data_IF_558862237415
#
_entry.id   IF_558862237415
#
_cell.length_a   1.000
_cell.length_b   1.000
_cell.length_c   1.000
_cell.angle_alpha   90.00
_cell.angle_beta   90.00
_cell.angle_gamma   90.00
#
_symmetry.space_group_name_H-M   'P 1'
#
loop_
_entity.id
_entity.type
_entity.pdbx_description
1 polymer ?
#
# COMPACT_ATOMS: atom_id res chain seq x y z
N UNK A 1 28.91 -34.62 -62.75
CA UNK A 1 27.92 -34.26 -62.09
C UNK A 1 28.22 -33.65 -60.13
N UNK A 2 29.62 -34.23 -60.36
CA UNK A 2 30.03 -33.36 -58.88
C UNK A 2 30.56 -31.60 -58.87
N UNK A 3 30.84 -31.27 -59.88
CA UNK A 3 31.00 -29.99 -59.88
C UNK A 3 29.89 -28.41 -59.56
N UNK A 4 28.61 -29.16 -60.36
CA UNK A 4 27.64 -28.37 -59.95
C UNK A 4 27.39 -28.01 -58.31
N UNK A 5 27.88 -29.27 -57.98
CA UNK A 5 26.96 -29.09 -56.02
C UNK A 5 28.33 -28.35 -55.44
N UNK A 6 29.26 -28.72 -55.82
CA UNK A 6 30.63 -27.16 -54.82
C UNK A 6 30.27 -26.44 -55.29
N UNK A 7 29.45 -25.65 -56.58
CA UNK A 7 29.81 -24.00 -56.46
C UNK A 7 28.28 -23.89 -55.95
N UNK A 8 27.44 -24.17 -55.60
CA UNK A 8 26.18 -24.20 -54.98
C UNK A 8 26.41 -23.86 -53.70
N UNK A 9 27.26 -24.74 -52.78
CA UNK A 9 27.56 -24.64 -51.49
C UNK A 9 28.52 -23.60 -51.26
N UNK A 10 29.13 -22.99 -52.21
CA UNK A 10 30.33 -21.93 -51.86
C UNK A 10 29.41 -20.80 -51.94
N UNK A 11 27.79 -20.63 -52.43
CA UNK A 11 27.57 -19.64 -52.94
C UNK A 11 26.66 -19.54 -51.56
N UNK A 12 25.97 -20.29 -51.32
CA UNK A 12 25.57 -20.51 -49.91
C UNK A 12 25.89 -20.24 -48.60
N UNK A 13 27.64 -20.61 -48.66
CA UNK A 13 28.36 -20.48 -47.95
C UNK A 13 28.95 -18.94 -48.10
N UNK A 14 29.26 -18.43 -49.08
CA UNK A 14 29.24 -16.70 -49.60
C UNK A 14 28.16 -15.80 -49.02
N UNK A 15 26.99 -16.36 -48.87
CA UNK A 15 25.89 -15.62 -48.67
C UNK A 15 25.54 -15.72 -47.09
N UNK A 16 25.92 -16.54 -46.28
CA UNK A 16 25.82 -16.92 -45.26
C UNK A 16 27.18 -15.96 -44.41
N UNK A 17 28.20 -15.06 -45.19
CA UNK A 17 29.03 -14.88 -44.54
C UNK A 17 28.86 -13.48 -44.74
N UNK A 18 27.93 -12.93 -45.65
CA UNK A 18 27.16 -12.25 -45.83
C UNK A 18 25.72 -11.79 -45.01
N UNK A 19 25.21 -12.56 -44.95
CA UNK A 19 23.69 -12.31 -44.38
C UNK A 19 24.04 -12.49 -43.03
N UNK A 20 24.81 -13.29 -41.93
CA UNK A 20 25.03 -13.34 -40.57
C UNK A 20 25.72 -11.63 -39.84
N UNK A 21 26.16 -10.85 -40.72
CA UNK A 21 26.88 -9.84 -40.34
C UNK A 21 25.49 -8.85 -40.08
N UNK A 22 24.92 -9.10 -41.21
CA UNK A 22 23.81 -7.51 -41.29
C UNK A 22 22.50 -8.58 -40.00
N UNK A 23 22.28 -9.35 -40.04
CA UNK A 23 21.44 -9.98 -38.85
C UNK A 23 21.81 -9.77 -37.88
N UNK A 24 23.30 -9.65 -37.17
CA UNK A 24 24.05 -9.66 -36.06
C UNK A 24 23.70 -8.17 -36.03
N UNK A 25 24.02 -7.31 -36.99
CA UNK A 25 24.04 -5.79 -36.92
C UNK A 25 22.74 -4.90 -36.57
N UNK A 26 21.42 -5.69 -37.14
CA UNK A 26 20.31 -5.38 -36.74
C UNK A 26 20.19 -5.80 -35.32
N UNK A 27 20.33 -7.11 -34.99
CA UNK A 27 19.88 -7.57 -33.78
C UNK A 27 20.67 -6.65 -32.75
N UNK A 28 21.60 -6.16 -32.98
CA UNK A 28 22.28 -4.93 -31.78
C UNK A 28 21.79 -3.70 -32.54
N UNK A 29 21.34 -3.17 -33.05
CA UNK A 29 21.05 -2.24 -33.59
C UNK A 29 19.34 -1.91 -32.82
N UNK A 30 18.74 -3.16 -33.36
CA UNK A 30 17.01 -3.29 -31.87
C UNK A 30 17.57 -3.40 -30.69
N UNK A 31 18.43 -3.84 -30.29
CA UNK A 31 18.87 -3.97 -28.87
C UNK A 31 19.43 -3.05 -27.74
N UNK A 32 19.75 -1.98 -29.14
CA UNK A 32 20.44 -0.69 -28.34
C UNK A 32 19.57 -0.02 -28.39
N UNK A 33 18.77 0.01 -28.77
CA UNK A 33 17.36 0.96 -29.31
C UNK A 33 16.48 0.31 -28.26
N UNK A 34 15.79 -1.08 -27.87
CA UNK A 34 15.86 -1.02 -26.49
C UNK A 34 16.06 -0.64 -25.49
N UNK A 35 17.22 -0.93 -25.14
CA UNK A 35 18.17 -0.20 -23.91
C UNK A 35 18.05 0.87 -23.83
N UNK A 36 18.01 2.14 -25.38
CA UNK A 36 17.93 3.47 -24.78
C UNK A 36 16.31 3.63 -24.47
N UNK A 37 15.75 3.24 -25.34
CA UNK A 37 14.14 3.46 -24.76
C UNK A 37 13.88 3.12 -23.31
N UNK A 38 13.86 1.98 -22.93
CA UNK A 38 14.03 1.48 -21.28
C UNK A 38 15.15 2.79 -20.28
N UNK A 39 16.74 3.30 -21.23
CA UNK A 39 16.80 4.16 -20.19
C UNK A 39 16.09 5.83 -20.08
N UNK A 40 15.69 6.06 -21.38
CA UNK A 40 14.78 6.70 -21.19
C UNK A 40 13.36 7.12 -20.32
N UNK A 41 13.04 5.91 -20.71
CA UNK A 41 11.89 5.93 -19.73
C UNK A 41 12.51 5.89 -17.76
N UNK A 42 12.92 4.96 -17.95
CA UNK A 42 13.77 4.81 -16.06
C UNK A 42 13.82 6.71 -16.24
N UNK A 43 14.75 7.05 -17.11
CA UNK A 43 14.87 8.93 -17.16
C UNK A 43 13.90 9.56 -16.12
N UNK A 44 13.11 9.50 -17.26
CA UNK A 44 11.61 10.54 -17.07
C UNK A 44 11.06 10.32 -15.68
N UNK A 45 11.00 8.71 -15.37
CA UNK A 45 10.61 8.29 -13.95
C UNK A 45 11.60 8.86 -12.95
N UNK A 46 12.62 9.50 -12.93
CA UNK A 46 13.37 9.90 -12.03
C UNK A 46 13.18 11.23 -11.82
N UNK A 47 13.12 11.85 -12.88
CA UNK A 47 12.93 13.14 -12.77
C UNK A 47 11.74 13.72 -12.16
N UNK A 48 10.59 12.66 -12.44
CA UNK A 48 9.46 13.02 -12.25
C UNK A 48 9.44 12.98 -10.37
N UNK A 49 10.40 11.40 -10.25
CA UNK A 49 9.65 11.50 -8.29
C UNK A 49 10.43 12.27 -8.05
N UNK A 50 11.36 13.32 -8.26
CA UNK A 50 12.19 14.63 -7.65
C UNK A 50 10.74 16.00 -7.99
N UNK A 51 10.00 15.94 -8.36
CA UNK A 51 8.69 16.87 -8.07
C UNK A 51 8.04 16.12 -7.18
N UNK A 52 7.85 14.73 -6.25
CA UNK A 52 6.80 14.55 -5.54
C UNK A 52 7.49 15.56 -4.17
N UNK A 53 6.21 15.92 -3.25
CA UNK A 53 5.85 16.06 -2.17
C UNK A 53 6.68 14.86 -0.96
N UNK A 54 7.81 15.36 -0.23
CA UNK A 54 8.86 14.31 0.58
C UNK A 54 8.05 13.98 1.81
N UNK A 55 6.88 14.50 2.37
CA UNK A 55 6.54 14.32 3.63
C UNK A 55 4.74 13.58 2.92
N UNK A 56 4.35 12.84 3.93
CA UNK A 56 3.21 11.95 3.89
C UNK A 56 2.05 13.00 3.84
N UNK A 57 0.88 12.64 3.12
CA UNK A 57 -0.07 13.58 3.65
C UNK A 57 -0.90 13.11 5.22
N UNK A 58 -1.37 14.28 5.55
CA UNK A 58 -2.36 13.89 6.94
C UNK A 58 -3.57 13.08 6.89
N UNK A 59 -3.66 12.12 7.29
CA UNK A 59 -4.85 11.71 6.97
C UNK A 59 -5.17 10.33 7.51
N UNK A 60 -6.14 9.52 7.32
CA UNK A 60 -6.53 8.43 7.71
C UNK A 60 -5.92 6.98 6.95
N UNK A 61 -4.91 6.12 7.33
CA UNK A 61 -4.59 5.25 6.21
C UNK A 61 -4.96 3.77 6.95
N UNK A 62 -5.07 2.85 6.38
CA UNK A 62 -5.30 1.66 6.15
C UNK A 62 -3.54 0.79 6.50
N UNK A 63 -3.36 -0.19 7.49
CA UNK A 63 -2.35 -0.68 7.98
C UNK A 63 -2.45 -2.03 8.17
N UNK A 64 -3.66 -2.56 8.33
CA UNK A 64 -3.66 -4.01 8.19
C UNK A 64 -5.55 -4.51 8.17
N UNK A 65 -5.51 -5.48 8.11
CA UNK A 65 -6.99 -6.20 7.77
C UNK A 65 -7.54 -6.71 9.59
N UNK A 66 -8.23 -6.21 9.89
CA UNK A 66 -8.38 -6.65 10.87
C UNK A 66 -8.85 -8.16 11.95
N UNK A 67 -8.83 -9.02 10.90
CA UNK A 67 -8.79 -10.48 10.82
C UNK A 67 -7.33 -11.04 11.43
N UNK A 68 -6.61 -10.26 11.13
CA UNK A 68 -4.99 -10.57 11.63
C UNK A 68 -4.64 -10.08 12.73
N UNK A 69 -5.60 -9.14 13.58
CA UNK A 69 -5.39 -9.26 15.07
C UNK A 69 -7.34 -9.39 15.74
N UNK A 70 -7.65 -10.56 15.55
CA UNK A 70 -9.02 -10.45 15.60
C UNK A 70 -9.17 -10.98 17.11
N UNK A 71 -8.71 -11.84 18.10
CA UNK A 71 -8.80 -11.89 18.92
C UNK A 71 -7.94 -10.75 20.03
N UNK A 72 -8.31 -11.46 21.27
CA UNK A 72 -8.09 -10.10 22.60
C UNK A 72 -6.70 -11.05 23.05
N UNK A 73 -5.91 -9.83 22.91
CA UNK A 73 -4.08 -10.46 22.93
C UNK A 73 -3.53 -10.24 21.59
N UNK A 74 -3.64 -10.34 20.80
CA UNK A 74 -3.49 -10.35 19.43
C UNK A 74 -2.16 -9.01 19.15
N UNK A 75 -1.17 -9.50 18.60
CA UNK A 75 -0.47 -8.41 18.33
C UNK A 75 -0.34 -8.98 16.77
N UNK A 76 -0.12 -7.81 16.08
CA UNK A 76 0.77 -7.68 14.58
C UNK A 76 1.44 -6.70 14.43
N UNK A 77 2.68 -6.53 13.75
CA UNK A 77 3.43 -5.87 12.82
C UNK A 77 2.69 -4.98 11.75
N UNK A 78 3.14 -4.22 11.78
CA UNK A 78 2.48 -2.99 10.59
C UNK A 78 4.23 -2.28 10.13
N UNK A 79 4.07 -2.01 8.76
CA UNK A 79 4.84 -1.09 8.16
C UNK A 79 4.26 -0.25 7.18
N UNK A 80 4.19 1.00 7.44
CA UNK A 80 3.41 2.29 6.55
C UNK A 80 3.82 3.22 7.20
N UNK A 81 4.07 4.33 5.73
CA UNK A 81 4.48 5.56 6.17
C UNK A 81 5.57 6.03 6.46
N UNK A 82 6.51 5.47 6.26
CA UNK A 82 8.17 4.90 6.85
C UNK A 82 8.20 4.28 8.34
N UNK A 83 6.92 3.62 8.88
CA UNK A 83 6.92 3.46 10.11
C UNK A 83 6.97 1.99 10.39
N UNK A 84 7.59 1.84 11.03
CA UNK A 84 7.48 0.65 12.15
C UNK A 84 6.36 0.35 13.15
N UNK A 85 5.30 -0.20 13.15
CA UNK A 85 3.90 -0.17 14.43
C UNK A 85 4.27 -1.26 14.97
N UNK A 86 3.02 -1.64 16.07
CA UNK A 86 2.51 -2.54 16.91
C UNK A 86 0.99 -2.42 17.09
N UNK A 87 0.34 -3.35 16.13
CA UNK A 87 -1.19 -3.34 16.26
C UNK A 87 -1.25 -4.26 17.43
N UNK A 88 -2.35 -4.14 18.59
CA UNK A 88 -2.28 -4.98 19.29
C UNK A 88 -4.19 -5.23 19.58
N UNK A 89 -4.77 -5.80 20.33
CA UNK A 89 -5.87 -6.03 20.51
C UNK A 89 -5.93 -6.19 21.90
N UNK A 90 -6.48 -5.00 22.48
CA UNK A 90 -6.73 -5.35 24.31
C UNK A 90 -7.21 -6.56 24.59
N UNK A 91 -6.86 -6.79 25.83
CA UNK A 91 -7.10 -7.90 26.54
C UNK A 91 -7.98 -7.79 27.59
N UNK A 92 -8.56 -6.54 27.55
CA UNK A 92 -9.57 -6.35 28.55
C UNK A 92 -11.16 -5.89 27.89
N UNK A 93 -12.28 -5.95 28.43
CA UNK A 93 -13.72 -6.15 28.00
C UNK A 93 -14.07 -5.27 26.66
N UNK A 94 -13.51 -4.31 26.42
CA UNK A 94 -13.71 -3.29 25.37
C UNK A 94 -12.65 -4.07 24.10
N UNK A 95 -11.68 -4.80 24.23
CA UNK A 95 -11.36 -5.83 23.25
C UNK A 95 -10.94 -4.66 21.44
N UNK A 96 -10.53 -3.45 22.44
CA UNK A 96 -10.18 -2.21 21.07
C UNK A 96 -8.99 -2.83 21.01
N UNK A 97 -8.90 -2.03 19.56
CA UNK A 97 -7.69 -2.22 18.91
C UNK A 97 -6.62 -1.04 19.36
N UNK A 98 -5.14 -1.05 19.96
CA UNK A 98 -4.41 0.03 19.48
C UNK A 98 -3.03 0.00 19.20
N UNK A 99 -2.73 0.91 18.63
CA UNK A 99 -1.56 1.45 17.42
C UNK A 99 -0.28 2.01 18.08
N UNK A 100 0.77 1.71 18.83
CA UNK A 100 1.82 2.27 18.72
C UNK A 100 2.95 2.23 18.07
N UNK A 101 3.69 3.21 18.10
CA UNK A 101 5.30 2.83 17.72
C UNK A 101 5.85 1.60 17.64
N UNK A 102 6.80 0.11 16.55
CA UNK A 102 7.09 -0.66 17.40
C UNK A 102 7.97 -0.62 18.27
N UNK A 103 9.13 0.29 18.51
CA UNK A 103 10.25 0.05 19.31
C UNK A 103 10.24 0.92 20.41
N UNK A 104 10.77 -0.31 21.48
CA UNK A 104 10.44 0.27 22.82
C UNK A 104 11.32 2.05 22.88
N UNK A 105 10.87 2.35 23.55
CA UNK A 105 11.53 3.57 24.25
C UNK A 105 12.70 3.71 25.62
N UNK A 106 13.12 2.36 25.93
CA UNK A 106 13.76 1.70 26.78
C UNK A 106 15.48 1.69 25.59
N UNK A 107 15.54 0.50 25.15
CA UNK A 107 16.71 0.01 24.55
C UNK A 107 16.21 -0.33 22.97
N UNK A 108 15.03 0.01 22.34
CA UNK A 108 14.68 -0.16 20.88
C UNK A 108 14.20 -1.76 20.55
N UNK A 109 14.25 -2.42 21.82
CA UNK A 109 13.09 -3.85 21.55
C UNK A 109 11.89 -3.65 20.95
N UNK A 110 11.57 -4.34 19.61
CA UNK A 110 10.65 -4.31 18.94
C UNK A 110 9.61 -4.87 19.73
N UNK A 111 8.46 -4.19 20.05
CA UNK A 111 6.97 -4.80 20.63
C UNK A 111 6.35 -6.14 19.89
N UNK A 112 6.45 -5.48 18.58
CA UNK A 112 5.67 -6.42 17.95
C UNK A 112 6.49 -8.10 17.88
N UNK A 113 7.18 -8.47 18.08
CA UNK A 113 8.47 -9.44 18.06
C UNK A 113 8.46 -10.21 18.95
N UNK A 114 7.19 -10.96 19.72
CA UNK A 114 7.87 -11.62 21.49
C UNK A 114 7.19 -10.45 22.64
N UNK A 115 6.49 -9.60 22.36
CA UNK A 115 5.79 -8.60 23.30
C UNK A 115 4.76 -9.43 23.40
N UNK A 116 3.99 -8.89 24.69
CA UNK A 116 2.61 -9.75 24.83
C UNK A 116 1.67 -8.85 25.71
N UNK A 117 0.61 -8.88 25.09
CA UNK A 117 -0.72 -7.76 25.60
C UNK A 117 -0.94 -8.31 27.10
N UNK A 118 -0.85 -7.83 28.01
CA UNK A 118 -1.03 -8.09 29.63
C UNK A 118 -2.55 -8.35 30.03
N UNK A 119 -2.78 -9.53 30.51
CA UNK A 119 -4.23 -10.18 30.57
C UNK A 119 -5.50 -9.08 31.41
N UNK A 120 -6.51 -8.67 30.73
CA UNK A 120 -7.65 -7.90 31.48
C UNK A 120 -7.17 -6.62 31.63
N UNK A 121 -6.27 -5.91 30.27
CA UNK A 121 -5.82 -4.72 30.33
C UNK A 121 -5.24 -4.58 28.58
N UNK A 122 -5.42 -2.77 28.36
CA UNK A 122 -5.02 -2.50 27.07
C UNK A 122 -3.61 -2.11 27.22
N UNK A 123 -2.82 -3.05 28.12
CA UNK A 123 -1.30 -2.71 28.38
C UNK A 123 -0.32 -3.72 27.27
N UNK A 124 0.73 -3.21 26.78
CA UNK A 124 1.71 -4.34 26.04
C UNK A 124 2.55 -4.57 26.71
N UNK A 125 3.76 -5.74 26.56
CA UNK A 125 4.49 -5.69 27.50
C UNK A 125 5.89 -5.59 26.48
N UNK A 126 6.90 -5.41 26.96
CA UNK A 126 7.84 -5.41 26.29
C UNK A 126 9.18 -6.62 26.41
N UNK A 127 9.20 -7.45 25.25
CA UNK A 127 10.49 -8.71 25.58
C UNK A 127 11.29 -8.75 26.08
N UNK A 128 12.14 -6.98 26.10
CA UNK A 128 13.07 -7.45 26.59
C UNK A 128 13.55 -7.05 28.37
N UNK A 129 12.47 -6.04 28.54
CA UNK A 129 13.11 -5.32 30.26
C UNK A 129 11.89 -5.61 30.52
N UNK A 130 10.95 -6.48 29.64
CA UNK A 130 9.06 -6.17 30.57
C UNK A 130 8.46 -5.22 31.32
N UNK A 131 8.98 -4.00 30.06
CA UNK A 131 8.01 -2.46 30.53
C UNK A 131 6.87 -2.71 30.15
N UNK A 132 5.87 -2.09 30.96
CA UNK A 132 4.16 -2.36 30.36
C UNK A 132 4.38 -1.09 29.80
N UNK A 133 3.49 -0.39 28.53
CA UNK A 133 3.16 0.44 28.13
C UNK A 133 1.83 0.68 27.92
N UNK A 134 0.58 1.19 27.93
CA UNK A 134 -0.55 1.88 27.65
C UNK A 134 -1.22 1.91 26.27
N UNK A 135 -1.76 0.90 26.00
CA UNK A 135 -2.51 1.21 24.10
C UNK A 135 -2.86 2.38 23.92
N UNK A 136 -3.45 3.23 24.88
CA UNK A 136 -4.41 4.27 24.75
C UNK A 136 -3.24 5.45 24.64
N UNK A 137 -2.45 5.80 25.74
CA UNK A 137 -1.99 7.32 26.09
C UNK A 137 -0.51 6.71 25.63
N UNK A 138 0.08 5.52 25.03
CA UNK A 138 1.49 5.12 25.54
C UNK A 138 2.61 5.12 26.28
N UNK A 139 1.57 5.82 27.69
CA UNK A 139 2.85 5.84 28.60
C UNK A 139 2.96 4.34 29.64
N UNK A 140 3.78 4.62 29.78
CA UNK A 140 4.81 3.23 30.71
C UNK A 140 3.96 3.23 31.95
N UNK A 141 3.25 2.35 32.09
CA UNK A 141 1.88 1.74 33.37
C UNK A 141 3.05 0.93 34.32
N UNK A 142 4.10 0.19 33.97
CA UNK A 142 4.50 -0.40 34.97
C UNK A 142 6.23 -1.00 34.56
N UNK A 143 7.25 -0.67 35.65
CA UNK A 143 8.60 -1.29 35.27
C UNK A 143 8.71 -2.34 36.23
N UNK A 144 8.87 -3.58 36.03
CA UNK A 144 8.81 -5.00 36.89
C UNK A 144 9.19 -5.33 37.64
N UNK A 145 10.71 -4.36 38.06
CA UNK A 145 12.08 -4.27 38.63
C UNK A 145 12.05 -2.64 39.87
N UNK A 146 11.28 -1.69 39.65
CA UNK A 146 11.41 -0.65 39.99
C UNK A 146 10.12 -0.05 40.74
N UNK A 147 10.14 0.26 42.08
CA UNK A 147 9.07 0.81 42.62
C UNK A 147 9.21 2.14 42.98
N UNK A 148 9.49 2.62 41.73
CA UNK A 148 9.72 3.84 41.91
C UNK A 148 8.89 5.12 40.88
N UNK A 149 9.14 6.30 40.95
CA UNK A 149 8.13 7.06 39.68
C UNK A 149 8.94 7.01 38.27
N UNK A 150 8.08 6.48 37.45
CA UNK A 150 7.95 5.85 36.18
C UNK A 150 8.47 7.62 35.53
N UNK A 151 9.40 7.38 34.48
CA UNK A 151 9.72 8.73 34.20
C UNK A 151 8.59 9.12 33.38
N UNK A 152 8.10 10.52 33.18
CA UNK A 152 7.01 10.85 32.31
C UNK A 152 7.19 10.87 30.56
N UNK A 153 8.40 10.38 30.29
CA UNK A 153 9.58 10.39 29.09
C UNK A 153 9.22 9.67 28.78
N UNK A 154 8.98 8.27 29.48
CA UNK A 154 8.44 6.76 29.23
C UNK A 154 7.08 6.49 28.42
N UNK A 155 7.38 7.57 27.60
CA UNK A 155 6.07 7.00 26.59
C UNK A 155 5.92 6.96 25.04
N UNK A 156 5.45 5.89 24.51
CA UNK A 156 5.80 5.64 23.08
C UNK A 156 4.38 6.74 22.16
N UNK A 157 4.79 6.60 21.07
CA UNK A 157 3.91 7.50 20.24
C UNK A 157 2.88 6.66 20.10
N UNK A 158 1.87 6.96 20.10
CA UNK A 158 0.35 6.41 19.57
C UNK A 158 -0.26 7.18 18.83
N UNK A 159 -1.20 6.15 17.59
CA UNK A 159 -1.67 6.37 16.52
C UNK A 159 -3.32 6.57 16.92
N UNK A 160 -3.81 7.28 16.52
CA UNK A 160 -5.48 7.15 17.00
C UNK A 160 -6.15 6.58 15.58
N UNK A 161 -6.65 5.31 16.39
CA UNK A 161 -7.07 4.37 15.54
C UNK A 161 -8.30 3.65 15.46
N UNK A 162 -9.10 3.46 14.40
CA UNK A 162 -10.43 2.79 14.02
C UNK A 162 -10.79 1.28 13.10
N UNK A 163 -10.99 0.64 13.67
CA UNK A 163 -11.69 -0.96 13.15
C UNK A 163 -12.64 -0.10 12.47
N UNK A 164 -13.15 -0.53 11.27
CA UNK A 164 -14.11 -0.30 10.50
C UNK A 164 -13.86 -1.02 9.12
N UNK A 165 -14.99 -2.17 8.41
CA UNK A 165 -15.24 -2.26 7.25
C UNK A 165 -14.11 -3.79 7.01
N UNK A 166 -13.63 -4.06 7.85
CA UNK A 166 -12.63 -5.23 7.72
C UNK A 166 -10.97 -4.22 8.09
N UNK A 167 -10.86 -3.18 8.08
CA UNK A 167 -9.72 -2.33 8.17
C UNK A 167 -9.60 -2.26 9.28
N UNK A 168 -8.23 -2.08 9.42
CA UNK A 168 -7.59 -1.32 10.98
C UNK A 168 -6.87 0.47 10.47
N UNK A 169 -7.05 1.37 10.55
CA UNK A 169 -7.03 2.35 10.21
C UNK A 169 -6.08 3.52 11.19
N UNK A 170 -5.35 4.03 10.41
CA UNK A 170 -4.60 5.31 11.53
C UNK A 170 -5.26 6.09 11.08
N UNK A 171 -5.00 7.52 11.87
CA UNK A 171 -4.54 9.04 11.69
C UNK A 171 -3.50 9.20 11.85
N UNK A 172 -2.40 10.00 10.70
CA UNK A 172 -1.15 10.25 10.69
C UNK A 172 -1.61 11.96 10.34
N UNK A 173 -0.36 12.14 11.40
CA UNK A 173 -0.21 13.85 10.98
C UNK A 173 1.80 13.85 11.87
N UNK A 174 2.20 14.62 10.42
CA UNK A 174 3.68 15.06 10.53
C UNK A 174 4.04 15.23 12.56
N UNK A 175 2.74 16.28 12.77
CA UNK A 175 2.83 16.88 14.09
C UNK A 175 2.16 15.91 15.23
N UNK A 176 1.79 14.64 14.95
CA UNK A 176 0.61 14.06 15.81
C UNK A 176 -0.53 15.00 16.72
N UNK A 177 -0.76 15.80 15.33
CA UNK A 177 -2.35 16.49 16.15
C UNK A 177 -3.41 15.37 15.51
N UNK A 178 -4.32 15.54 16.94
CA UNK A 178 -5.52 14.97 16.74
C UNK A 178 -5.99 15.04 15.08
N UNK A 179 -7.01 13.79 14.63
CA UNK A 179 -7.71 13.88 13.47
C UNK A 179 -8.54 14.96 13.47
N UNK A 180 -8.56 16.22 12.07
CA UNK A 180 -9.43 16.78 12.20
C UNK A 180 -10.75 16.63 11.05
N UNK A 181 -10.60 15.45 11.05
CA UNK A 181 -11.72 14.85 10.33
C UNK A 181 -12.22 12.98 10.88
N UNK A 182 -13.21 12.57 11.07
CA UNK A 182 -13.60 11.26 11.34
C UNK A 182 -13.17 10.41 10.24
N UNK A 183 -12.58 9.03 10.46
CA UNK A 183 -12.37 8.55 9.47
C UNK A 183 -13.89 7.97 9.18
N UNK A 184 -13.79 7.95 7.16
CA UNK A 184 -14.83 7.26 6.22
C UNK A 184 -15.98 6.71 6.78
N UNK A 185 -17.04 7.44 7.55
CA UNK A 185 -18.63 6.19 7.67
C UNK A 185 -18.82 6.27 6.67
N UNK A 186 -19.64 4.75 5.67
CA UNK A 186 -20.68 5.01 5.23
C UNK A 186 -21.80 3.97 5.30
N UNK A 187 -22.92 4.52 5.44
CA UNK A 187 -24.03 4.19 6.72
C UNK A 187 -24.61 2.74 5.98
N UNK A 188 -24.66 2.64 4.57
CA UNK A 188 -24.91 1.87 3.89
C UNK A 188 -24.37 0.53 3.73
N UNK A 189 -23.19 0.43 4.23
CA UNK A 189 -22.04 -0.38 4.89
C UNK A 189 -21.99 -1.13 6.23
N UNK A 190 -23.10 -0.63 7.58
CA UNK A 190 -22.57 -0.59 8.30
C UNK A 190 -23.64 -1.98 8.59
N UNK A 191 -24.69 -2.39 7.77
CA UNK A 191 -26.02 -3.30 7.68
C UNK A 191 -25.08 -4.61 7.09
N UNK A 192 -26.23 -5.43 6.73
CA UNK A 192 -26.25 -6.94 6.25
C UNK A 192 -26.60 -6.73 4.82
N UNK A 193 -27.10 -5.53 4.60
CA UNK A 193 -27.27 -5.30 2.76
C UNK A 193 -26.33 -5.59 2.04
N UNK A 194 -25.05 -5.81 2.25
CA UNK A 194 -23.66 -5.75 1.68
C UNK A 194 -22.99 -7.36 1.98
N UNK A 195 -22.59 -7.92 1.46
CA UNK A 195 -21.71 -9.18 1.48
C UNK A 195 -20.71 -8.60 0.87
N UNK A 196 -19.65 -9.34 1.73
CA UNK A 196 -18.34 -9.04 1.73
C UNK A 196 -17.89 -10.27 0.73
N UNK A 197 -17.53 -10.04 -0.92
CA UNK A 197 -17.17 -10.44 -1.32
C UNK A 197 -15.68 -11.21 -2.01
N UNK A 198 -14.55 -10.54 -0.74
CA UNK A 198 -13.13 -10.79 -0.98
C UNK A 198 -12.32 -9.60 -0.91
N UNK A 199 -11.15 -9.87 -0.77
CA UNK A 199 -9.75 -8.81 -0.99
C UNK A 199 -8.47 -9.18 -1.43
N UNK A 200 -8.44 -8.00 -2.84
CA UNK A 200 -7.55 -8.27 -3.60
C UNK A 200 -6.30 -7.32 -3.05
N UNK A 201 -5.33 -8.10 -2.74
CA UNK A 201 -4.00 -7.39 -2.68
C UNK A 201 -3.09 -7.81 -3.47
N UNK A 202 -2.38 -6.40 -3.97
CA UNK A 202 -1.37 -6.27 -4.79
C UNK A 202 -0.17 -6.24 -4.07
N UNK A 203 0.86 -6.96 -4.51
CA UNK A 203 1.88 -6.50 -3.62
C UNK A 203 2.68 -5.33 -4.30
N UNK A 204 3.35 -4.65 -3.57
CA UNK A 204 4.59 -3.34 -3.10
C UNK A 204 4.27 -2.82 -4.70
N UNK A 205 3.66 -1.87 -4.94
CA UNK A 205 3.89 -0.85 -6.20
C UNK A 205 5.25 0.34 -5.72
N UNK A 206 5.72 -0.26 -6.64
CA UNK A 206 6.17 0.89 -6.67
C UNK A 206 6.12 2.37 -7.41
N UNK A 207 5.25 2.87 -6.27
CA UNK A 207 4.68 4.39 -7.16
C UNK A 207 4.59 5.47 -5.74
N UNK A 208 4.38 6.69 -6.57
CA UNK A 208 4.35 7.60 -5.47
C UNK A 208 2.48 8.03 -5.12
N UNK A 209 2.52 7.91 -4.15
CA UNK A 209 0.93 8.36 -4.04
C UNK A 209 0.21 9.17 -4.73
N UNK A 210 0.57 10.15 -4.92
CA UNK A 210 0.05 11.39 -6.12
C UNK A 210 -0.13 10.85 -7.23
N UNK A 211 0.51 9.96 -7.85
CA UNK A 211 0.55 9.14 -8.97
C UNK A 211 -1.23 8.17 -9.10
N UNK A 212 -1.49 7.99 -7.64
CA UNK A 212 -2.74 7.06 -7.88
C UNK A 212 -3.72 8.03 -8.04
N UNK A 213 -4.02 9.07 -7.10
CA UNK A 213 -4.54 10.21 -7.11
C UNK A 213 -5.27 10.71 -8.22
N UNK A 214 -3.94 10.88 -8.86
CA UNK A 214 -4.32 11.53 -10.30
C UNK A 214 -5.20 10.76 -11.56
N UNK A 215 -5.06 9.64 -11.41
CA UNK A 215 -6.17 8.74 -12.06
C UNK A 215 -7.78 9.31 -11.84
N UNK A 216 -7.61 9.81 -10.54
CA UNK A 216 -9.28 10.20 -9.81
C UNK A 216 -9.39 11.57 -11.22
N UNK A 217 -8.84 12.73 -11.38
CA UNK A 217 -9.14 13.50 -12.29
C UNK A 217 -9.27 13.25 -14.11
N UNK A 218 -8.40 12.09 -14.68
CA UNK A 218 -8.02 12.05 -15.73
C UNK A 218 -9.41 11.30 -16.26
N UNK A 219 -9.97 11.70 -16.68
CA UNK A 219 -11.50 11.24 -17.39
C UNK A 219 -11.03 10.24 -18.38
N UNK A 220 -9.75 11.28 -19.55
CA UNK A 220 -9.95 10.84 -20.55
C UNK A 220 -9.23 8.87 -20.70
N UNK A 221 -8.74 8.40 -19.43
CA UNK A 221 -8.29 6.76 -19.42
C UNK A 221 -9.36 6.04 -19.58
N UNK A 222 -10.46 6.62 -19.18
CA UNK A 222 -11.47 5.83 -18.98
C UNK A 222 -12.20 4.61 -20.16
N UNK A 223 -12.10 5.93 -21.51
CA UNK A 223 -12.14 4.87 -22.68
C UNK A 223 -11.45 4.09 -22.97
N UNK A 224 -10.20 4.37 -23.17
CA UNK A 224 -8.61 3.18 -23.66
C UNK A 224 -8.68 2.08 -22.55
N UNK A 225 -8.80 2.79 -21.13
CA UNK A 225 -8.55 1.39 -19.69
C UNK A 225 -10.07 0.93 -19.67
N UNK A 226 -11.02 1.69 -19.75
CA UNK A 226 -11.79 0.70 -18.98
C UNK A 226 -13.05 0.55 -20.10
N UNK A 227 -12.59 1.08 -21.50
CA UNK A 227 -14.16 1.15 -22.85
C UNK A 227 -14.20 -0.71 -23.30
N UNK A 228 -13.59 -1.35 -23.01
CA UNK A 228 -13.84 -2.95 -23.13
C UNK A 228 -15.06 -3.31 -22.30
N UNK A 229 -16.09 -3.88 -22.46
CA UNK A 229 -17.17 -4.41 -21.52
C UNK A 229 -16.59 -5.67 -21.19
N UNK A 230 -16.52 -5.52 -19.65
CA UNK A 230 -16.29 -6.61 -19.08
C UNK A 230 -17.20 -7.66 -18.55
N UNK A 231 -17.26 -8.66 -18.46
CA UNK A 231 -18.47 -9.22 -17.51
C UNK A 231 -17.86 -9.18 -16.17
N UNK A 232 -18.44 -8.80 -15.38
CA UNK A 232 -18.01 -9.09 -14.06
C UNK A 232 -17.85 -10.37 -13.55
N UNK A 233 -16.74 -10.71 -12.60
CA UNK A 233 -16.26 -11.73 -11.77
C UNK A 233 -15.60 -12.60 -13.08
N UNK A 234 -15.57 -12.15 -13.95
CA UNK A 234 -14.91 -13.38 -15.53
C UNK A 234 -13.89 -13.06 -16.00
N UNK A 235 -13.21 -12.20 -16.00
CA UNK A 235 -11.90 -11.60 -16.69
C UNK A 235 -12.42 -11.77 -18.30
N UNK A 236 -13.14 -12.15 -18.53
CA UNK A 236 -14.14 -12.10 -20.00
C UNK A 236 -14.36 -11.06 -20.47
N UNK A 237 -13.81 -10.25 -21.86
CA UNK A 237 -14.60 -9.16 -22.21
C UNK A 237 -15.36 -9.64 -23.33
N UNK A 238 -16.25 -8.86 -23.29
CA UNK A 238 -17.66 -9.08 -24.38
C UNK A 238 -17.28 -8.56 -25.79
N UNK A 239 -16.37 -9.51 -27.04
CA UNK A 239 -16.11 -8.88 -28.47
C UNK A 239 -17.00 -7.84 -29.24
N UNK A 240 -16.33 -6.67 -29.66
CA UNK A 240 -17.23 -5.52 -30.08
C UNK A 240 -18.17 -4.94 -29.05
N UNK A 241 -18.56 -5.41 -27.68
CA UNK A 241 -19.12 -4.55 -26.89
C UNK A 241 -18.28 -3.21 -26.41
N UNK A 242 -18.52 -2.15 -26.44
CA UNK A 242 -18.10 -1.47 -25.94
C UNK A 242 -19.07 0.00 -24.75
N UNK A 243 -18.36 0.20 -23.72
CA UNK A 243 -19.04 1.11 -22.76
C UNK A 243 -18.68 2.40 -23.14
N UNK A 244 -19.54 3.87 -23.23
CA UNK A 244 -19.27 4.89 -23.54
C UNK A 244 -19.51 5.34 -22.19
N UNK A 245 -18.36 6.29 -21.70
CA UNK A 245 -18.57 6.87 -20.59
C UNK A 245 -18.60 8.42 -20.70
N UNK A 246 -19.20 8.49 -19.80
CA UNK A 246 -19.48 10.54 -19.26
C UNK A 246 -19.27 10.38 -18.54
N UNK A 247 -18.49 11.63 -17.64
CA UNK A 247 -18.19 11.82 -16.26
C UNK A 247 -18.83 13.24 -16.14
N UNK A 248 -19.02 12.98 -14.67
CA UNK A 248 -19.66 14.24 -14.14
C UNK A 248 -19.30 14.83 -12.79
N UNK A 249 -18.88 15.44 -12.26
CA UNK A 249 -18.60 15.96 -10.69
C UNK A 249 -19.65 16.93 -9.76
N UNK A 250 -19.82 16.53 -8.65
CA UNK A 250 -20.73 16.90 -8.06
C UNK A 250 -19.89 17.82 -6.63
N UNK A 251 -20.28 18.70 -6.30
CA UNK A 251 -19.36 19.24 -4.48
C UNK A 251 -20.71 18.94 -3.52
N UNK A 252 -20.12 18.18 -2.38
CA UNK A 252 -21.40 17.82 -1.79
C UNK A 252 -21.41 20.03 -1.16
N UNK A 253 -22.39 20.22 -0.57
CA UNK A 253 -23.05 21.24 -0.45
C UNK A 253 -22.86 21.40 1.47
N UNK A 254 -22.82 20.71 2.42
CA UNK A 254 -22.66 20.54 3.86
C UNK A 254 -21.14 20.20 4.00
N UNK A 255 -20.92 19.15 3.28
CA UNK A 255 -19.16 18.70 3.20
C UNK A 255 -18.44 19.22 2.60
N UNK A 256 -17.70 20.74 2.05
CA UNK A 256 -17.10 20.83 0.84
C UNK A 256 -15.94 20.27 1.01
N UNK A 257 -15.22 19.49 1.18
CA UNK A 257 -14.52 18.31 1.31
C UNK A 257 -14.88 16.91 0.79
N UNK A 258 -15.87 17.01 0.23
CA UNK A 258 -16.20 15.59 -0.76
C UNK A 258 -17.16 16.17 -1.94
N UNK A 259 -16.48 15.70 -2.77
CA UNK A 259 -16.89 15.11 -4.64
C UNK A 259 -17.43 14.40 -4.75
N UNK A 260 -18.49 14.26 -5.48
CA UNK A 260 -19.14 12.80 -5.74
C UNK A 260 -18.69 12.91 -7.27
N UNK A 261 -18.43 11.64 -7.99
CA UNK A 261 -18.03 11.23 -9.38
C UNK A 261 -19.04 10.79 -9.83
N UNK A 262 -19.66 11.09 -11.21
CA UNK A 262 -20.37 10.10 -11.48
C UNK A 262 -20.23 10.00 -12.93
N UNK A 263 -20.29 8.35 -13.29
CA UNK A 263 -19.72 7.70 -14.92
C UNK A 263 -21.22 7.34 -15.11
N UNK A 264 -21.74 8.00 -16.15
CA UNK A 264 -22.60 7.06 -17.07
C UNK A 264 -22.89 6.99 -18.48
#
# INVERSE_FOLDING_TARGET
MSFFHIECVRKLFSLYWYVLPIVLILFYIVRRRKSRESAKKTRRGVDRAQTYPKQYPCGWYRICDADEVSQRGQIKHAFALGREMVVFRSDDDHSQIHVLDAFCVHMGANLAFGGRVMPGTNCIQCPFHLWEFNGETGRCSKLPYADGKIPEKAKMQTYPSVERYGMIMIWYHPLNEPPHYDAIDIDELNGDRFEFRGVYHYPNIQMHLQEFAENAADFQHFQPLHGQMLIPWTKWHVPYVFIQHKASLEFNQEKPYIAHFYDT
#
